data_IF_806683708937
#
_entry.id   IF_806683708937
#
_cell.length_a   1.000
_cell.length_b   1.000
_cell.length_c   1.000
_cell.angle_alpha   90.00
_cell.angle_beta   90.00
_cell.angle_gamma   90.00
#
_symmetry.space_group_name_H-M   'P 1'
#
loop_
_entity.id
_entity.type
_entity.pdbx_description
1 polymer ?
#
# COMPACT_ATOMS: atom_id res chain seq x y z
N UNK A 1 19.90 -1.69 -16.12
CA UNK A 1 18.13 -1.60 -16.33
C UNK A 1 17.62 -0.71 -14.99
N UNK A 2 17.72 -1.78 -14.50
CA UNK A 2 16.83 -0.90 -12.39
C UNK A 2 17.06 0.79 -12.76
N UNK A 3 18.15 1.15 -12.56
CA UNK A 3 18.73 2.37 -12.20
C UNK A 3 18.39 3.51 -13.63
N UNK A 4 18.41 2.50 -14.54
CA UNK A 4 17.80 3.62 -16.24
C UNK A 4 15.64 3.86 -16.07
N UNK A 5 15.64 2.70 -15.41
CA UNK A 5 13.82 2.60 -15.39
C UNK A 5 13.53 3.26 -14.15
N UNK A 6 14.56 3.77 -13.13
CA UNK A 6 13.60 4.24 -11.70
C UNK A 6 13.55 6.19 -11.95
N UNK A 7 14.39 6.47 -12.33
CA UNK A 7 13.79 8.29 -12.61
C UNK A 7 12.28 8.22 -13.17
N UNK A 8 12.35 7.40 -14.48
CA UNK A 8 11.06 7.61 -15.28
C UNK A 8 9.89 6.99 -14.40
N UNK A 9 10.30 5.75 -13.77
CA UNK A 9 9.23 5.17 -12.37
C UNK A 9 8.86 6.74 -11.86
N UNK A 10 9.63 6.92 -10.79
CA UNK A 10 9.58 8.29 -9.72
C UNK A 10 8.45 8.99 -10.29
N UNK A 11 9.03 9.31 -11.76
CA UNK A 11 7.99 10.62 -11.95
C UNK A 11 6.63 10.76 -12.50
N UNK A 12 6.26 9.13 -12.66
CA UNK A 12 4.96 8.71 -12.70
C UNK A 12 4.57 8.54 -11.44
N UNK A 13 5.02 8.75 -10.09
CA UNK A 13 4.27 8.83 -9.01
C UNK A 13 3.75 10.05 -8.24
N UNK A 14 4.64 10.96 -9.34
CA UNK A 14 4.23 12.18 -9.39
C UNK A 14 2.70 12.97 -10.08
N UNK A 15 2.50 12.25 -11.32
CA UNK A 15 1.65 12.36 -11.41
C UNK A 15 0.37 11.85 -11.15
N UNK A 16 -0.76 12.77 -11.17
CA UNK A 16 -1.93 12.24 -10.52
C UNK A 16 -3.12 11.40 -11.02
N UNK A 17 -2.78 10.80 -12.55
CA UNK A 17 -3.41 9.88 -13.26
C UNK A 17 -3.22 8.50 -12.56
N UNK A 18 -4.89 7.95 -12.21
CA UNK A 18 -4.67 6.09 -11.73
C UNK A 18 -4.11 5.13 -12.42
N UNK A 19 -4.27 4.96 -13.68
CA UNK A 19 -3.92 4.15 -14.53
C UNK A 19 -2.47 4.05 -14.95
N UNK A 20 -1.67 5.18 -14.51
CA UNK A 20 -0.62 5.60 -14.59
C UNK A 20 0.22 4.90 -13.30
N UNK A 21 -0.18 5.27 -12.35
CA UNK A 21 -0.06 4.78 -10.84
C UNK A 21 0.22 3.60 -10.90
N UNK A 22 -1.32 3.08 -11.54
CA UNK A 22 -1.29 1.19 -11.45
C UNK A 22 0.01 0.88 -11.90
N UNK A 23 -0.15 1.22 -13.14
CA UNK A 23 1.05 0.58 -13.66
C UNK A 23 2.30 1.33 -13.15
N UNK A 24 2.76 2.01 -12.65
CA UNK A 24 4.28 2.22 -11.73
C UNK A 24 4.08 1.42 -10.88
N UNK A 25 2.59 1.08 -9.94
CA UNK A 25 2.63 -0.16 -8.95
C UNK A 25 3.34 -1.55 -9.05
N UNK A 26 2.65 -1.44 -10.30
CA UNK A 26 3.31 -3.14 -10.84
C UNK A 26 4.18 -3.41 -10.97
N UNK A 27 5.00 -2.28 -11.65
CA UNK A 27 6.29 -2.23 -12.04
C UNK A 27 7.40 -1.95 -11.05
N UNK A 28 7.05 -1.41 -9.96
CA UNK A 28 7.25 -1.28 -8.42
C UNK A 28 7.89 -2.66 -7.96
N UNK A 29 6.47 -3.29 -7.86
CA UNK A 29 6.06 -4.71 -7.32
C UNK A 29 7.61 -5.33 -7.77
N UNK A 30 7.14 -5.84 -9.34
CA UNK A 30 8.35 -6.65 -9.68
C UNK A 30 9.49 -6.20 -9.80
N UNK A 31 9.99 -4.75 -9.62
CA UNK A 31 11.18 -4.37 -9.34
C UNK A 31 11.41 -5.29 -7.78
N UNK A 32 11.05 -4.77 -6.91
CA UNK A 32 10.65 -5.22 -5.90
C UNK A 32 11.10 -7.17 -5.56
N UNK A 33 10.94 -7.14 -6.30
CA UNK A 33 10.73 -8.92 -6.10
C UNK A 33 12.06 -9.11 -6.79
N UNK A 34 12.78 -8.60 -7.82
CA UNK A 34 13.71 -8.95 -8.78
C UNK A 34 14.79 -8.58 -7.75
N UNK A 35 15.22 -7.35 -7.41
CA UNK A 35 16.03 -6.08 -7.22
C UNK A 35 16.08 -6.32 -5.78
N UNK A 36 15.08 -6.32 -4.76
CA UNK A 36 15.34 -6.39 -3.72
C UNK A 36 15.74 -5.34 -2.79
N UNK A 37 16.93 -5.28 -1.57
CA UNK A 37 17.61 -4.33 -1.31
C UNK A 37 18.10 -3.53 -2.01
N UNK A 38 18.49 -3.82 -3.51
CA UNK A 38 18.90 -2.71 -4.63
C UNK A 38 18.22 -1.66 -4.58
N UNK A 39 16.69 -1.44 -4.29
CA UNK A 39 15.97 -0.23 -4.20
C UNK A 39 15.55 0.34 -3.51
N UNK A 40 15.89 -0.50 -2.48
CA UNK A 40 14.65 -0.45 -0.96
C UNK A 40 15.13 0.75 -0.44
N UNK A 41 16.21 1.48 -0.52
CA UNK A 41 16.35 3.25 0.02
C UNK A 41 16.04 4.12 -1.01
N UNK A 42 15.81 3.85 -2.49
CA UNK A 42 14.73 4.66 -2.95
C UNK A 42 13.72 4.87 -2.59
N UNK A 43 13.41 3.42 -2.87
CA UNK A 43 11.64 3.29 -2.86
C UNK A 43 10.97 3.80 -1.58
N UNK A 44 11.69 3.45 -0.09
CA UNK A 44 11.12 4.08 1.47
C UNK A 44 11.44 6.06 0.93
N UNK A 45 12.43 6.41 0.34
CA UNK A 45 12.75 7.98 0.32
C UNK A 45 11.56 8.26 -0.57
N UNK A 46 11.65 7.78 -1.84
CA UNK A 46 11.47 8.92 -3.15
C UNK A 46 9.73 8.41 -3.15
N UNK A 47 9.20 6.84 -3.02
CA UNK A 47 7.97 6.42 -3.94
C UNK A 47 6.99 5.76 -2.14
N UNK A 48 7.72 5.38 -1.20
CA UNK A 48 6.94 4.63 -0.29
C UNK A 48 5.72 6.20 0.43
N UNK A 49 6.36 7.25 0.77
CA UNK A 49 5.53 8.52 1.20
C UNK A 49 4.72 8.52 0.43
N UNK A 50 4.58 8.58 -0.98
CA UNK A 50 3.76 8.98 -2.15
C UNK A 50 2.24 7.80 -1.78
N UNK A 51 2.56 6.42 -1.62
CA UNK A 51 2.31 5.12 -1.45
C UNK A 51 1.04 5.42 -0.21
N UNK A 52 2.04 5.63 1.04
CA UNK A 52 1.05 6.09 2.19
C UNK A 52 -0.15 7.29 2.48
N UNK A 53 0.08 8.22 1.57
CA UNK A 53 -0.62 9.54 1.71
C UNK A 53 -1.71 9.18 0.70
N UNK A 54 -1.55 8.32 -0.68
CA UNK A 54 -2.61 7.78 -0.68
C UNK A 54 -3.49 7.07 -0.35
N UNK A 55 -3.14 5.98 0.41
CA UNK A 55 -3.78 5.07 0.63
C UNK A 55 -4.66 5.51 2.03
N UNK A 56 -3.94 6.74 2.70
CA UNK A 56 -4.50 7.64 3.96
C UNK A 56 -6.05 8.39 2.87
N UNK A 57 -5.76 9.10 2.17
CA UNK A 57 -6.41 9.44 1.23
C UNK A 57 -7.53 9.00 0.93
N UNK A 58 -7.19 8.10 0.75
CA UNK A 58 -8.06 7.07 -0.68
C UNK A 58 -9.23 6.35 0.85
N UNK A 59 -8.46 6.20 1.73
CA UNK A 59 -9.42 5.94 3.12
C UNK A 59 -10.66 6.53 3.01
N UNK A 60 -10.26 7.96 3.28
CA UNK A 60 -11.32 9.02 3.68
C UNK A 60 -12.53 9.18 2.61
N UNK A 61 -11.88 8.77 1.18
CA UNK A 61 -12.38 8.81 0.07
C UNK A 61 -13.80 7.55 0.03
N UNK A 62 -12.95 6.13 0.29
CA UNK A 62 -13.92 5.16 0.26
C UNK A 62 -14.99 4.67 1.60
N UNK A 63 -15.09 5.30 2.08
CA UNK A 63 -15.60 5.99 3.46
C UNK A 63 -17.29 5.75 3.10
N UNK A 64 -17.99 4.84 3.63
CA UNK A 64 -19.24 4.58 3.83
C UNK A 64 -19.63 4.19 2.30
N UNK A 65 -18.99 3.96 0.77
CA UNK A 65 -18.95 3.93 -0.36
C UNK A 65 -18.85 2.30 -0.66
N UNK A 66 -19.54 1.79 -0.10
CA UNK A 66 -19.72 0.02 -0.34
C UNK A 66 -20.65 -0.03 -1.72
N UNK A 67 -21.55 -1.63 -1.73
CA UNK A 67 -22.28 -2.07 -2.62
C UNK A 67 -22.97 -0.78 -2.86
N UNK A 68 -23.05 -0.73 -4.80
CA UNK A 68 -23.83 0.22 -4.78
C UNK A 68 -23.40 1.79 -5.55
N UNK A 69 -22.02 1.99 -4.58
CA UNK A 69 -21.40 3.08 -4.69
C UNK A 69 -20.71 3.59 -6.01
N UNK A 70 -21.34 4.44 -7.18
CA UNK A 70 -20.23 5.31 -8.10
C UNK A 70 -19.04 5.11 -7.98
N UNK A 71 -18.00 4.83 -6.94
CA UNK A 71 -17.02 5.08 -6.28
C UNK A 71 -16.51 3.38 -6.50
N UNK A 72 -17.11 2.87 -6.53
CA UNK A 72 -16.91 0.97 -6.70
C UNK A 72 -16.49 0.92 -8.22
N UNK A 73 -16.73 1.72 -9.08
CA UNK A 73 -16.57 2.26 -10.27
C UNK A 73 -15.53 2.89 -11.30
N UNK A 74 -14.76 3.37 -10.18
CA UNK A 74 -13.83 5.08 -10.24
C UNK A 74 -12.69 3.94 -10.57
N UNK A 75 -11.39 4.82 -11.41
CA UNK A 75 -10.35 4.50 -11.44
C UNK A 75 -9.41 5.01 -10.28
N UNK A 76 -10.34 5.66 -9.31
CA UNK A 76 -9.85 6.23 -8.06
C UNK A 76 -9.54 4.42 -6.73
N UNK A 77 -10.51 3.83 -6.89
CA UNK A 77 -11.09 2.88 -6.20
C UNK A 77 -10.09 1.71 -7.00
N UNK A 78 -10.10 1.51 -8.33
CA UNK A 78 -9.16 0.72 -9.00
C UNK A 78 -7.37 0.92 -8.45
N UNK A 79 -7.30 1.83 -8.68
CA UNK A 79 -5.75 1.98 -7.90
C UNK A 79 -5.93 2.14 -6.43
N UNK A 80 -6.93 2.69 -5.61
CA UNK A 80 -6.62 2.06 -4.02
C UNK A 80 -6.68 0.49 -3.44
N UNK A 81 -7.38 -0.38 -4.95
CA UNK A 81 -6.80 -1.41 -4.62
C UNK A 81 -5.21 -2.18 -5.42
N UNK A 82 -5.56 -2.06 -6.18
CA UNK A 82 -3.77 -2.29 -6.66
C UNK A 82 -2.76 -1.77 -5.43
N UNK A 83 -2.76 -0.91 -4.78
CA UNK A 83 -1.99 -0.13 -3.80
C UNK A 83 -1.82 -0.41 -2.47
N UNK A 84 -3.30 -1.23 -1.86
CA UNK A 84 -3.18 -2.07 -1.23
C UNK A 84 -2.70 -3.53 -1.52
N UNK A 85 -2.99 -3.97 -2.44
CA UNK A 85 -2.79 -5.49 -2.67
C UNK A 85 -1.23 -5.56 -3.20
N UNK A 86 -0.59 -4.17 -3.26
CA UNK A 86 1.26 -3.65 -3.73
C UNK A 86 1.71 -3.80 -2.69
N UNK A 87 1.55 -2.93 -1.32
CA UNK A 87 1.85 -2.81 -0.23
C UNK A 87 2.74 -3.77 0.73
N UNK A 88 1.81 -4.88 0.83
CA UNK A 88 2.67 -5.78 1.70
C UNK A 88 3.37 -6.53 1.17
N UNK A 89 3.56 -6.74 -0.49
CA UNK A 89 4.42 -7.40 -1.30
C UNK A 89 5.90 -6.26 -1.51
N UNK A 90 6.10 -5.06 -0.78
CA UNK A 90 6.74 -4.25 -0.99
C UNK A 90 7.61 -4.11 0.10
N UNK A 91 6.56 -4.48 1.48
CA UNK A 91 7.47 -4.27 2.59
C UNK A 91 8.17 -5.66 3.06
N UNK A 92 7.48 -6.66 2.69
CA UNK A 92 8.71 -8.35 2.33
C UNK A 92 9.63 -7.38 1.78
N UNK A 93 9.59 -7.91 0.36
CA UNK A 93 10.57 -7.89 -0.64
C UNK A 93 11.66 -6.90 -0.17
N UNK A 94 10.76 -5.74 -0.17
CA UNK A 94 12.51 -5.00 -0.10
C UNK A 94 13.01 -4.39 1.83
N UNK A 95 12.30 -5.54 2.31
CA UNK A 95 12.95 -5.45 4.07
C UNK A 95 12.68 -4.59 4.71
N UNK A 96 11.25 -3.53 5.08
CA UNK A 96 11.33 -2.74 5.38
C UNK A 96 10.93 -2.82 7.17
N UNK A 97 11.54 -2.87 7.78
CA UNK A 97 11.63 -3.57 8.98
C UNK A 97 11.16 -1.99 9.81
N UNK A 98 11.99 -1.00 9.53
CA UNK A 98 11.86 0.43 10.22
C UNK A 98 10.69 0.96 9.70
N UNK A 99 10.02 0.39 8.70
CA UNK A 99 8.85 1.40 7.89
C UNK A 99 7.57 0.44 8.18
N UNK A 100 7.75 -0.43 8.67
CA UNK A 100 6.39 -1.28 8.72
C UNK A 100 5.47 -0.85 9.89
N UNK A 101 5.80 -0.03 10.82
CA UNK A 101 4.40 1.00 11.19
C UNK A 101 3.92 1.55 10.68
N UNK A 102 4.35 2.26 9.81
CA UNK A 102 3.93 3.42 8.83
C UNK A 102 2.96 2.64 8.02
N UNK A 103 3.71 1.83 7.36
CA UNK A 103 2.51 1.10 6.39
C UNK A 103 1.28 0.59 7.17
N UNK A 104 1.44 -0.15 8.21
CA UNK A 104 0.48 -0.12 9.48
C UNK A 104 -0.29 0.51 9.82
N UNK A 105 0.05 1.58 9.81
CA UNK A 105 -0.58 3.16 10.33
C UNK A 105 -1.98 2.75 8.87
N UNK A 106 -1.36 3.35 7.86
CA UNK A 106 -2.05 3.95 6.41
C UNK A 106 -2.61 2.61 5.56
N UNK A 107 -2.59 1.21 6.42
CA UNK A 107 -3.68 0.13 5.78
C UNK A 107 -4.51 0.01 7.22
N UNK A 108 -4.98 0.56 8.43
CA UNK A 108 -5.30 0.00 9.72
C UNK A 108 -6.47 0.71 9.28
N UNK A 109 -6.50 2.09 8.36
CA UNK A 109 -7.87 2.98 8.26
C UNK A 109 -8.97 2.23 7.18
N UNK A 110 -8.85 0.93 7.03
CA UNK A 110 -9.34 0.04 5.79
C UNK A 110 -9.78 -0.79 6.69
N UNK A 111 -9.73 -1.19 7.80
CA UNK A 111 -10.01 -2.09 9.32
C UNK A 111 -11.58 -2.00 9.61
N UNK A 112 -11.81 -0.44 9.11
CA UNK A 112 -12.98 -0.10 9.79
C UNK A 112 -14.25 -0.75 9.33
N UNK A 113 -15.18 -0.94 9.59
CA UNK A 113 -16.56 -1.37 8.96
C UNK A 113 -17.45 -0.52 8.03
N UNK A 114 -17.33 0.56 7.88
CA UNK A 114 -17.42 1.14 7.66
C UNK A 114 -16.73 1.17 5.71
N UNK A 115 -15.92 0.80 5.86
CA UNK A 115 -15.01 0.86 4.55
C UNK A 115 -15.75 0.10 3.96
N UNK A 116 -15.65 -0.41 2.09
CA UNK A 116 -16.02 -1.39 1.12
C UNK A 116 -15.85 -3.12 1.68
N UNK A 117 -16.30 -4.02 1.83
CA UNK A 117 -15.73 -5.33 1.93
C UNK A 117 -14.58 -5.72 1.04
N UNK A 118 -14.37 -5.31 -0.08
CA UNK A 118 -12.99 -5.89 -0.56
C UNK A 118 -12.14 -5.04 -0.23
N UNK A 119 -11.86 -3.82 0.20
CA UNK A 119 -11.07 -3.11 0.94
C UNK A 119 -10.30 -3.75 1.85
N UNK A 120 -11.22 -3.96 3.17
CA UNK A 120 -11.67 -4.26 4.22
C UNK A 120 -10.48 -5.67 4.45
N UNK A 121 -11.37 -6.83 3.79
CA UNK A 121 -10.91 -8.14 3.07
C UNK A 121 -8.72 -7.96 2.19
N UNK A 122 -8.52 -7.18 2.14
CA UNK A 122 -7.84 -6.61 0.98
C UNK A 122 -6.51 -6.43 2.27
N UNK A 123 -6.84 -5.75 3.45
CA UNK A 123 -6.62 -5.10 4.83
C UNK A 123 -5.90 -5.98 5.77
N UNK A 124 -6.62 -6.52 5.86
CA UNK A 124 -6.67 -8.60 6.25
C UNK A 124 -5.52 -8.86 5.82
N UNK A 125 -5.71 -9.44 4.34
CA UNK A 125 -4.57 -9.98 4.14
C UNK A 125 -3.17 -9.29 4.14
N UNK A 126 -3.24 -7.66 4.10
CA UNK A 126 -1.75 -6.86 4.43
C UNK A 126 -1.28 -7.29 5.90
N UNK A 127 -2.75 -7.33 6.48
CA UNK A 127 -1.92 -7.82 8.32
C UNK A 127 -1.49 -8.93 8.34
N UNK A 128 -2.16 -10.36 7.60
CA UNK A 128 -1.96 -11.80 7.70
C UNK A 128 -0.36 -11.60 7.08
N UNK A 129 -0.08 -11.34 6.07
CA UNK A 129 1.54 -10.95 5.49
C UNK A 129 2.37 -10.70 6.06
N UNK A 130 2.11 -9.28 6.99
CA UNK A 130 2.79 -8.74 8.06
C UNK A 130 3.14 -9.03 9.34
N UNK A 131 2.16 -9.73 9.47
CA UNK A 131 2.29 -10.91 11.12
C UNK A 131 3.08 -12.00 10.48
N UNK A 132 3.22 -12.75 9.61
CA UNK A 132 4.19 -13.71 9.22
C UNK A 132 5.69 -13.24 9.18
N UNK A 133 5.61 -11.83 8.64
CA UNK A 133 6.50 -11.28 8.11
C UNK A 133 7.63 -10.81 9.77
N UNK A 134 6.42 -9.91 10.53
CA UNK A 134 7.11 -9.37 11.60
C UNK A 134 6.33 -9.33 12.94
N UNK A 135 6.12 -10.88 13.49
CA UNK A 135 4.80 -11.31 14.28
C UNK A 135 4.79 -9.50 15.40
N UNK A 136 6.00 -9.55 15.87
CA UNK A 136 6.22 -9.09 17.12
C UNK A 136 5.79 -7.41 17.18
N UNK A 137 5.89 -6.79 15.74
CA UNK A 137 5.59 -5.16 15.20
C UNK A 137 4.27 -5.76 15.06
N UNK A 138 3.50 -6.25 14.36
CA UNK A 138 2.30 -6.61 14.07
C UNK A 138 1.20 -6.74 15.44
N UNK A 139 1.61 -7.58 16.14
CA UNK A 139 1.08 -8.24 17.44
C UNK A 139 1.01 -6.48 18.32
N UNK A 140 1.95 -6.09 18.14
CA UNK A 140 2.16 -4.64 19.42
C UNK A 140 0.95 -3.64 18.85
N UNK A 141 1.15 -3.26 17.61
CA UNK A 141 0.15 -2.18 16.69
C UNK A 141 -1.13 -2.76 16.81
N UNK A 142 -1.50 -3.84 16.58
CA UNK A 142 -2.86 -4.12 16.67
C UNK A 142 -3.52 -4.34 17.54
N UNK A 143 -2.39 -4.52 19.20
CA UNK A 143 -3.11 -4.44 20.31
C UNK A 143 -3.49 -2.96 20.90
N UNK A 144 -2.14 -2.12 20.04
CA UNK A 144 -2.42 -0.70 20.59
C UNK A 144 -3.98 -0.01 19.53
N UNK A 145 -4.44 -0.55 18.48
CA UNK A 145 -5.84 0.03 17.78
C UNK A 145 -6.45 -0.70 18.13
N UNK A 146 -6.61 -1.93 18.70
CA UNK A 146 -7.70 -2.20 19.54
C UNK A 146 -8.23 -1.98 21.03
N UNK A 147 -7.34 -1.25 21.51
CA UNK A 147 -7.38 -0.56 23.06
C UNK A 147 -7.66 -2.15 24.10
N UNK A 148 -6.85 -2.68 23.45
CA UNK A 148 -6.99 -4.53 24.95
C UNK A 148 -4.72 -4.53 25.54
#
# INVERSE_FOLDING_TARGET
>A
LVHQAWAPLVDRFHIEDPVVLRRALSLLVTMAELAKDFIRSRTVKEVLPSIHKYLQKSALESYLKDAGSAYRNSQAYTLQVAALTALPNLVVDLQLDDKVMEAMASVSLYLSRKQPKPLQALAVTFFKAIQEYDYGATWHYLRRVCDN
#
